data_IF_603877130386
#
_entry.id   IF_603877130386
#
_cell.length_a   1.000
_cell.length_b   1.000
_cell.length_c   1.000
_cell.angle_alpha   90.00
_cell.angle_beta   90.00
_cell.angle_gamma   90.00
#
_symmetry.space_group_name_H-M   'P 1'
#
loop_
_entity.id
_entity.type
_entity.pdbx_description
1 polymer ?
#
# COMPACT_ATOMS: atom_id res chain seq x y z
N UNK A 1 -3.82 13.21 6.73
CA UNK A 1 -3.50 12.05 7.06
C UNK A 1 -2.48 12.20 5.18
N UNK A 2 -1.46 11.80 4.76
CA UNK A 2 -0.73 11.47 3.56
C UNK A 2 -0.77 10.65 3.44
N UNK A 3 -1.15 9.36 2.78
CA UNK A 3 -1.62 8.28 2.30
C UNK A 3 -1.15 7.80 0.88
N UNK A 4 -0.27 6.34 1.14
CA UNK A 4 0.36 6.01 -0.70
C UNK A 4 -0.59 4.74 -0.26
N UNK A 5 -0.61 4.33 -1.85
CA UNK A 5 -1.64 2.80 -2.34
C UNK A 5 -1.02 2.30 -2.85
N UNK A 6 -0.20 1.64 -3.05
CA UNK A 6 0.69 1.09 -4.08
C UNK A 6 -0.38 -0.52 -4.65
N UNK A 7 -0.45 -0.43 -5.45
CA UNK A 7 -1.52 -1.26 -6.32
C UNK A 7 -3.17 -1.08 -6.55
N UNK A 8 -3.48 -0.72 -7.56
CA UNK A 8 -4.87 -0.21 -7.72
C UNK A 8 -6.03 -1.41 -8.23
N UNK A 9 -5.34 -2.63 -7.91
CA UNK A 9 -6.62 -3.55 -8.14
C UNK A 9 -7.83 -3.61 -7.13
N UNK A 10 -8.26 -4.77 -6.93
CA UNK A 10 -9.67 -4.56 -6.54
C UNK A 10 -9.67 -4.11 -4.84
N UNK A 11 -8.67 -4.94 -3.98
CA UNK A 11 -8.57 -4.41 -3.00
C UNK A 11 -8.36 -2.69 -3.07
N UNK A 12 -6.94 -2.07 -3.61
CA UNK A 12 -6.66 -0.70 -3.61
C UNK A 12 -7.60 0.32 -3.96
N UNK A 13 -9.01 -0.43 -5.17
CA UNK A 13 -9.97 0.33 -5.38
C UNK A 13 -10.52 0.61 -3.96
N UNK A 14 -10.84 -1.13 -3.72
CA UNK A 14 -11.96 -0.62 -1.99
C UNK A 14 -11.51 0.81 -1.16
N UNK A 15 -10.34 0.24 -1.14
CA UNK A 15 -9.14 0.95 0.24
C UNK A 15 -9.66 3.11 -0.38
N UNK A 16 -9.03 2.86 -1.53
CA UNK A 16 -9.42 4.29 -2.01
C UNK A 16 -10.75 4.35 -1.53
N UNK A 17 -11.69 4.00 -2.29
CA UNK A 17 -13.02 4.40 -1.95
C UNK A 17 -13.35 4.33 -0.47
N UNK A 18 -12.96 4.04 0.58
CA UNK A 18 -13.42 3.91 1.17
C UNK A 18 -12.24 5.23 1.94
N UNK A 19 -11.30 5.45 1.87
CA UNK A 19 -10.30 7.16 2.43
C UNK A 19 -10.96 8.11 1.44
N UNK A 20 -11.33 7.61 0.13
CA UNK A 20 -11.44 9.42 -0.06
C UNK A 20 -12.82 9.90 0.03
N UNK A 21 -13.21 11.22 -0.12
CA UNK A 21 -13.98 12.10 0.88
C UNK A 21 -13.39 12.75 2.19
N UNK A 22 -12.55 12.11 3.11
CA UNK A 22 -12.26 12.16 4.00
C UNK A 22 -11.07 13.13 3.86
N UNK A 23 -10.37 13.48 5.14
CA UNK A 23 -9.77 14.64 4.64
C UNK A 23 -8.29 13.87 4.71
N UNK A 24 -8.03 13.47 3.93
CA UNK A 24 -6.73 12.56 3.27
C UNK A 24 -6.43 13.31 2.37
N UNK A 25 -4.81 13.38 2.17
CA UNK A 25 -4.03 13.59 0.66
C UNK A 25 -3.82 11.95 0.59
N UNK A 26 -4.27 11.51 -1.04
CA UNK A 26 -4.08 9.87 -1.14
C UNK A 26 -3.29 10.57 -2.58
N UNK A 27 -2.18 9.44 -2.15
CA UNK A 27 -1.59 8.91 -3.87
C UNK A 27 -1.76 7.53 -4.60
N UNK A 28 -1.95 7.77 -5.48
CA UNK A 28 -2.58 5.89 -6.01
C UNK A 28 -1.01 5.54 -7.01
N UNK A 29 -0.29 4.53 -6.62
CA UNK A 29 0.74 4.07 -7.59
C UNK A 29 0.64 2.76 -8.12
N UNK A 30 0.75 2.91 -9.63
CA UNK A 30 0.31 1.47 -9.89
C UNK A 30 0.95 1.80 -11.58
N UNK A 31 1.44 0.27 -12.03
CA UNK A 31 2.12 0.05 -12.99
C UNK A 31 1.31 -0.04 -14.46
N UNK A 32 -0.68 -0.17 -14.10
CA UNK A 32 -1.08 -0.19 -15.36
C UNK A 32 -1.67 1.51 -16.00
N UNK A 33 -1.24 1.75 -16.43
CA UNK A 33 -1.80 3.12 -16.82
C UNK A 33 -3.34 3.37 -17.03
N UNK A 34 -3.58 2.68 -17.83
CA UNK A 34 -5.33 2.41 -18.04
C UNK A 34 -5.93 2.61 -16.71
N UNK A 35 -5.49 2.07 -15.98
CA UNK A 35 -6.49 1.90 -14.27
C UNK A 35 -6.07 3.02 -13.37
N UNK A 36 -4.97 3.72 -13.55
CA UNK A 36 -4.90 4.85 -13.21
C UNK A 36 -5.34 6.38 -13.62
N UNK A 37 -5.49 6.19 -15.34
CA UNK A 37 -6.77 7.19 -15.82
C UNK A 37 -7.87 7.29 -15.30
N UNK A 38 -8.06 5.85 -14.86
CA UNK A 38 -9.91 5.88 -14.50
C UNK A 38 -9.51 5.77 -12.99
N UNK A 39 -9.01 5.85 -12.20
CA UNK A 39 -8.94 6.71 -10.99
C UNK A 39 -8.48 8.07 -10.84
N UNK A 40 -8.08 8.23 -11.91
CA UNK A 40 -7.89 10.13 -11.48
C UNK A 40 -9.38 10.76 -12.17
N UNK A 41 -10.01 10.26 -13.14
CA UNK A 41 -11.11 10.94 -13.58
C UNK A 41 -12.21 10.59 -12.83
N UNK A 42 -12.33 9.44 -11.54
CA UNK A 42 -13.50 9.26 -10.57
C UNK A 42 -12.92 9.49 -9.01
N UNK A 43 -11.42 9.41 -8.79
CA UNK A 43 -11.13 10.33 -7.14
C UNK A 43 -10.54 11.45 -7.18
N UNK A 44 -10.46 12.34 -6.22
CA UNK A 44 -9.64 13.39 -6.24
C UNK A 44 -8.27 13.05 -5.01
N UNK A 45 -7.49 12.20 -6.43
CA UNK A 45 -6.39 11.59 -5.86
C UNK A 45 -5.25 11.97 -6.52
N UNK A 46 -4.02 12.33 -5.98
CA UNK A 46 -2.65 12.27 -7.11
C UNK A 46 -2.15 10.40 -7.39
N UNK A 47 -1.69 10.28 -8.71
CA UNK A 47 -1.58 9.38 -9.09
C UNK A 47 -0.71 8.94 -10.26
N UNK A 48 0.31 7.86 -9.90
CA UNK A 48 1.37 7.70 -10.06
C UNK A 48 1.61 6.37 -11.10
N UNK A 49 1.91 6.60 -12.27
CA UNK A 49 2.25 5.35 -13.28
C UNK A 49 3.22 4.91 -12.79
N UNK A 50 4.16 3.45 -12.07
CA UNK A 50 5.25 2.87 -11.20
C UNK A 50 5.61 2.23 -12.30
N UNK A 51 6.67 1.93 -13.14
CA UNK A 51 7.06 0.94 -14.19
C UNK A 51 7.47 -0.54 -13.31
N UNK A 52 7.13 -1.21 -12.89
CA UNK A 52 7.41 -2.10 -12.21
C UNK A 52 8.10 -3.38 -13.39
N UNK A 53 9.61 -3.40 -13.53
CA UNK A 53 10.46 -4.40 -14.26
C UNK A 53 10.49 -5.48 -13.43
N UNK A 54 10.11 -6.63 -13.89
CA UNK A 54 10.79 -7.45 -13.78
C UNK A 54 12.20 -8.09 -13.15
N UNK A 55 12.21 -8.89 -12.58
CA UNK A 55 13.54 -9.66 -12.22
C UNK A 55 14.53 -8.70 -11.23
N UNK A 56 15.36 -8.74 -11.90
CA UNK A 56 16.46 -8.29 -10.90
C UNK A 56 16.60 -6.71 -10.76
N UNK A 57 15.81 -6.10 -11.52
CA UNK A 57 15.47 -4.82 -11.82
C UNK A 57 14.58 -4.09 -10.63
N UNK A 58 13.50 -5.46 -10.31
CA UNK A 58 12.31 -4.78 -9.46
C UNK A 58 12.27 -4.32 -8.25
N UNK A 59 13.60 -4.89 -7.52
CA UNK A 59 13.78 -4.14 -6.26
C UNK A 59 14.44 -2.53 -6.37
N UNK A 60 15.67 -2.59 -7.27
CA UNK A 60 16.29 -1.00 -7.34
C UNK A 60 14.85 -0.23 -8.15
N UNK A 61 14.05 -0.45 -8.96
CA UNK A 61 13.25 0.40 -9.75
C UNK A 61 11.87 0.47 -8.41
N UNK A 62 11.41 -0.41 -7.38
CA UNK A 62 11.00 -0.37 -6.32
C UNK A 62 11.52 0.68 -5.60
N UNK A 63 12.69 1.08 -4.89
CA UNK A 63 13.94 1.83 -4.25
C UNK A 63 13.58 3.32 -4.84
N UNK A 64 13.84 3.13 -6.21
CA UNK A 64 13.56 4.11 -7.12
C UNK A 64 11.85 5.29 -6.85
N UNK A 65 10.89 3.93 -7.11
CA UNK A 65 9.93 4.57 -7.04
C UNK A 65 9.28 5.36 -5.70
N UNK A 66 9.80 4.68 -4.80
CA UNK A 66 9.27 5.21 -3.77
C UNK A 66 10.04 6.67 -2.94
N UNK A 67 11.42 6.55 -3.48
CA UNK A 67 12.02 8.16 -3.08
C UNK A 67 11.73 9.04 -4.27
N UNK A 68 11.35 8.92 -5.13
CA UNK A 68 11.25 9.60 -6.45
C UNK A 68 9.79 10.53 -5.52
N UNK A 69 8.87 9.48 -4.69
CA UNK A 69 7.37 10.08 -4.45
C UNK A 69 7.72 10.23 -2.95
N UNK A 70 8.61 10.87 -2.67
CA UNK A 70 9.24 11.21 -0.98
C UNK A 70 8.46 10.86 0.20
N UNK A 71 8.35 9.11 -0.20
CA UNK A 71 7.75 8.22 0.87
C UNK A 71 7.97 8.65 2.27
N UNK A 72 9.86 8.74 2.29
CA UNK A 72 9.76 9.39 3.61
C UNK A 72 8.70 10.78 4.63
N UNK A 73 7.73 11.26 3.74
CA UNK A 73 6.92 11.72 3.96
C UNK A 73 5.26 11.60 4.24
N UNK A 74 5.48 10.55 4.15
CA UNK A 74 3.98 9.95 4.12
C UNK A 74 3.75 9.47 5.90
N UNK A 75 2.77 9.40 5.87
CA UNK A 75 2.23 8.77 7.36
C UNK A 75 1.42 7.54 6.95
N UNK A 76 1.15 6.78 5.78
CA UNK A 76 0.74 5.35 5.78
C UNK A 76 1.06 4.92 4.38
N UNK A 77 1.69 4.11 4.38
CA UNK A 77 1.99 3.12 3.09
C UNK A 77 0.72 2.22 2.71
N UNK A 78 0.25 1.54 1.92
CA UNK A 78 -0.57 -0.13 1.60
C UNK A 78 -0.17 -0.65 0.66
N UNK A 79 0.52 -1.55 0.49
CA UNK A 79 0.95 -2.20 0.03
C UNK A 79 -0.19 -3.41 -0.47
N UNK A 80 -1.06 -3.42 -1.57
CA UNK A 80 -1.85 -4.12 -2.14
C UNK A 80 -1.97 -4.64 -3.69
N UNK A 81 -0.99 -5.17 -4.18
CA UNK A 81 -0.58 -5.23 -5.26
C UNK A 81 -0.94 -7.08 -5.02
N UNK A 82 -0.94 -7.70 -6.89
CA UNK A 82 -1.48 -9.09 -6.50
C UNK A 82 -0.58 -9.77 -5.89
N UNK A 83 0.80 -9.46 -5.69
CA UNK A 83 1.92 -10.32 -5.18
C UNK A 83 2.40 -10.35 -3.93
N UNK A 84 1.91 -11.38 -2.89
CA UNK A 84 2.39 -11.12 -1.43
C UNK A 84 3.80 -10.85 -1.08
N UNK A 85 4.80 -11.40 -1.32
CA UNK A 85 6.34 -10.72 -2.09
C UNK A 85 6.14 -9.63 -2.12
N UNK A 86 5.99 -8.79 -3.05
CA UNK A 86 5.71 -7.85 -3.58
C UNK A 86 5.21 -6.62 -2.72
N UNK A 87 4.46 -7.22 -2.10
CA UNK A 87 3.53 -6.19 -0.96
C UNK A 87 4.56 -6.43 0.08
N UNK A 88 5.34 -7.50 0.70
CA UNK A 88 6.19 -7.12 1.62
C UNK A 88 7.30 -6.18 1.70
N UNK A 89 8.02 -6.73 0.41
CA UNK A 89 9.05 -6.06 -0.08
C UNK A 89 8.80 -4.24 0.07
N UNK A 90 7.78 -3.97 -1.06
CA UNK A 90 7.27 -2.52 -0.77
C UNK A 90 7.49 -1.95 0.46
N UNK A 91 6.40 -2.90 1.46
CA UNK A 91 6.33 -2.19 2.64
C UNK A 91 7.27 -2.16 3.39
N UNK A 92 7.95 -3.05 3.70
CA UNK A 92 9.55 -3.21 4.31
C UNK A 92 10.35 -2.20 4.05
N UNK A 93 10.65 -1.35 2.28
CA UNK A 93 11.48 -0.55 1.65
C UNK A 93 10.78 0.38 2.41
N UNK A 94 9.05 0.95 2.24
CA UNK A 94 8.98 1.91 2.59
C UNK A 94 9.15 2.64 4.21
N UNK A 95 9.07 1.73 4.90
CA UNK A 95 9.59 1.36 6.36
C UNK A 95 11.03 1.73 6.47
N UNK A 96 11.56 1.13 5.60
CA UNK A 96 12.86 1.39 6.06
C UNK A 96 13.55 3.38 5.61
N UNK A 97 12.82 3.55 5.00
CA UNK A 97 12.86 4.66 4.24
C UNK A 97 12.21 5.77 4.62
N UNK A 98 11.81 5.89 6.00
CA UNK A 98 10.87 6.79 6.68
C UNK A 98 9.46 6.73 6.86
N UNK A 99 9.03 6.42 6.31
CA UNK A 99 7.30 6.06 6.09
C UNK A 99 6.82 5.47 7.67
N UNK A 100 5.97 6.37 8.24
CA UNK A 100 5.60 6.15 9.69
C UNK A 100 5.02 4.87 9.93
N UNK A 101 4.37 4.12 9.18
CA UNK A 101 3.54 3.08 9.02
C UNK A 101 3.17 2.34 7.79
N UNK A 102 3.35 0.96 7.51
CA UNK A 102 3.27 0.32 6.48
C UNK A 102 2.29 -0.74 6.83
N UNK A 103 1.51 -0.90 5.62
CA UNK A 103 0.28 -2.05 5.79
C UNK A 103 0.71 -2.94 4.67
N UNK A 104 0.93 -4.20 4.67
CA UNK A 104 0.84 -4.83 3.27
C UNK A 104 -0.39 -6.48 3.15
N UNK A 105 -0.90 -6.63 2.19
CA UNK A 105 -1.78 -7.32 2.17
C UNK A 105 -0.74 -8.98 1.64
N UNK A 106 -1.09 -9.97 2.16
CA UNK A 106 -0.43 -11.13 2.28
C UNK A 106 -2.01 -12.14 2.20
N UNK A 107 -1.84 -12.55 1.40
CA UNK A 107 -3.16 -13.69 0.63
C UNK A 107 -2.83 -15.53 0.92
N UNK A 108 -1.48 -15.38 1.19
CA UNK A 108 -1.30 -17.07 0.85
C UNK A 108 -1.00 -17.92 2.20
N UNK A 109 -2.02 -18.74 2.67
CA UNK A 109 -1.82 -19.50 3.88
C UNK A 109 -0.90 -19.52 4.18
N UNK A 110 0.41 -19.88 3.80
CA UNK A 110 1.73 -20.56 4.24
C UNK A 110 2.46 -19.31 4.40
N UNK A 111 2.26 -18.00 3.93
CA UNK A 111 2.59 -16.84 4.74
C UNK A 111 1.99 -16.03 6.17
N UNK A 112 0.84 -16.57 5.64
CA UNK A 112 0.07 -16.18 7.54
C UNK A 112 0.18 -17.29 8.35
N UNK A 113 0.56 -18.68 8.49
CA UNK A 113 1.05 -18.89 9.71
C UNK A 113 2.49 -18.83 9.61
N UNK A 114 3.24 -17.90 9.32
CA UNK A 114 4.33 -17.09 9.56
C UNK A 114 4.23 -15.65 10.10
N UNK A 115 2.79 -15.35 10.16
CA UNK A 115 2.68 -13.64 9.89
C UNK A 115 3.55 -12.85 11.10
N UNK A 116 3.42 -13.57 12.69
CA UNK A 116 4.06 -12.07 13.29
C UNK A 116 5.91 -12.53 13.06
N UNK A 117 6.33 -13.50 12.35
CA UNK A 117 7.89 -13.37 12.23
C UNK A 117 7.76 -12.53 11.64
N UNK A 118 7.01 -12.68 10.17
CA UNK A 118 7.50 -11.77 8.62
C UNK A 118 7.04 -10.25 9.14
N UNK A 119 6.21 -10.07 10.20
CA UNK A 119 6.21 -8.29 10.65
C UNK A 119 7.39 -7.88 11.42
N UNK A 120 7.31 -8.70 12.17
CA UNK A 120 8.87 -8.38 12.86
C UNK A 120 10.00 -8.35 12.44
N UNK A 121 10.49 -9.41 11.35
CA UNK A 121 11.62 -9.77 10.44
C UNK A 121 11.75 -8.21 9.57
N UNK A 122 10.77 -8.39 8.89
CA UNK A 122 10.38 -7.25 7.96
C UNK A 122 9.95 -5.14 8.27
N UNK A 123 9.37 -5.90 9.97
CA UNK A 123 9.30 -4.70 9.90
C UNK A 123 7.80 -3.88 9.53
N UNK A 124 6.95 -4.04 9.76
CA UNK A 124 5.70 -3.95 8.99
C UNK A 124 4.38 -4.38 9.66
N UNK A 125 3.95 -3.04 9.80
CA UNK A 125 3.11 -3.14 11.09
C UNK A 125 2.11 -3.60 11.24
N UNK A 126 1.39 -3.82 9.95
CA UNK A 126 -0.01 -4.76 9.56
C UNK A 126 0.19 -5.43 8.52
N UNK A 127 0.11 -6.26 8.88
CA UNK A 127 -1.02 -7.29 7.22
C UNK A 127 -1.96 -7.70 6.98
N UNK A 128 -2.46 -7.70 6.36
CA UNK A 128 -4.14 -7.90 6.14
C UNK A 128 -4.43 -8.80 4.76
N UNK A 129 -5.28 -9.76 5.09
CA UNK A 129 -5.71 -10.97 4.52
C UNK A 129 -6.99 -10.06 3.28
N UNK A 130 -6.72 -10.61 2.19
CA UNK A 130 -8.16 -9.52 1.26
C UNK A 130 -9.60 -10.46 1.66
N UNK A 131 -9.18 -12.01 2.05
CA UNK A 131 -10.77 -12.62 1.58
C UNK A 131 -11.79 -12.44 2.65
N UNK A 132 -11.39 -11.14 3.51
CA UNK A 132 -12.32 -10.59 4.58
C UNK A 132 -13.10 -8.94 4.21
N UNK A 133 -13.84 -8.72 4.85
CA UNK A 133 -14.41 -7.40 4.44
C UNK A 133 -12.85 -5.76 4.98
N UNK A 134 -12.35 -6.27 3.84
CA UNK A 134 -10.16 -5.76 3.80
C UNK A 134 -10.78 -4.52 4.76
N UNK A 135 -11.64 -3.64 3.59
CA UNK A 135 -11.90 -1.85 3.68
C UNK A 135 -11.96 -1.99 4.95
N UNK A 136 -13.14 -2.23 5.52
CA UNK A 136 -13.27 -2.35 7.01
C UNK A 136 -12.25 -2.35 7.82
N UNK A 137 -11.86 -3.26 7.85
CA UNK A 137 -10.26 -3.94 8.64
C UNK A 137 -9.12 -3.01 8.68
N UNK A 138 -8.85 -3.20 7.60
CA UNK A 138 -7.92 -1.39 7.09
C UNK A 138 -8.58 -0.29 8.13
N UNK A 139 -9.72 0.37 7.30
CA UNK A 139 -9.94 1.45 8.10
C UNK A 139 -10.55 1.52 9.36
N UNK A 140 -11.08 0.46 10.22
CA UNK A 140 -11.08 0.27 11.54
C UNK A 140 -9.71 0.45 12.30
N UNK A 141 -8.62 -0.23 11.80
CA UNK A 141 -7.01 -0.27 12.01
C UNK A 141 -6.63 1.81 11.92
N UNK A 142 -6.91 2.28 11.78
CA UNK A 142 -6.89 3.46 10.74
C UNK A 142 -6.93 4.31 12.02
N UNK A 143 -8.83 4.03 11.95
CA UNK A 143 -9.36 4.97 13.14
C UNK A 143 -8.99 4.35 14.88
N UNK A 144 -8.98 3.48 14.86
CA UNK A 144 -8.54 2.78 16.34
C UNK A 144 -7.28 3.51 17.13
N UNK A 145 -5.86 3.70 15.97
CA UNK A 145 -5.03 3.83 16.01
C UNK A 145 -4.44 4.98 15.93
N UNK A 146 -4.94 5.98 15.27
CA UNK A 146 -4.73 7.44 14.64
C UNK A 146 -5.92 8.05 14.64
N UNK A 147 -7.18 7.91 15.29
CA UNK A 147 -7.72 9.06 15.08
C UNK A 147 -8.45 9.43 13.72
N UNK A 148 -8.61 8.77 13.09
CA UNK A 148 -9.04 9.16 11.24
C UNK A 148 -10.71 9.08 11.57
N UNK A 149 -11.09 10.90 11.80
CA UNK A 149 -12.49 10.77 11.20
C UNK A 149 -13.04 10.82 9.78
#
# INVERSE_FOLDING_TARGET
MKIAIVGAGKLGMKVTNALAGGNHSITIIDKNEAIINRISHQYDVLTVVGDAKQGRAFRAEQVSLLRRNDIDTFDFLIACTDSDEKNMIIASFAKKMGCSKVIARVRDPEHMNQIDFIKETLNIDHIVNPDLSITLEIYKYLVEKYTLT
#
